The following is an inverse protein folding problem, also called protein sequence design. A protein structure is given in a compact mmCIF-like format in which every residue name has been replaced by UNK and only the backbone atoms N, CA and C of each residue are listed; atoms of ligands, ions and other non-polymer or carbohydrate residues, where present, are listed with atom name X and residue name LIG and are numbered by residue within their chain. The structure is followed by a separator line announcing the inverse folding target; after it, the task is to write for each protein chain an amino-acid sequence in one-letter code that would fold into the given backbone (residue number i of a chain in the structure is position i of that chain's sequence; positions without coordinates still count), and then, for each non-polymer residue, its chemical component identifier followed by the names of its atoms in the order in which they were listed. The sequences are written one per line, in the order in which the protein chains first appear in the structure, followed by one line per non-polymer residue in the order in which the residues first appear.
data_IF_967163190468
#
_entry.id   IF_967163190468
#
_cell.length_a   1.000
_cell.length_b   1.000
_cell.length_c   1.000
_cell.angle_alpha   90.00
_cell.angle_beta   90.00
_cell.angle_gamma   90.00
#
_symmetry.space_group_name_H-M   'P 1'
#
loop_
_entity.id
_entity.type
_entity.pdbx_description
1 polymer ?
#
# COMPACT_ATOMS: atom_id res chain seq x y z
N UNK A 1 32.47 -15.43 -9.01
CA UNK A 1 31.00 -14.98 -8.21
C UNK A 1 30.52 -14.27 -8.63
N UNK A 2 29.14 -13.97 -9.38
CA UNK A 2 28.68 -12.75 -9.92
C UNK A 2 28.23 -12.11 -8.63
N UNK A 3 27.70 -10.92 -8.85
CA UNK A 3 27.41 -9.40 -8.00
C UNK A 3 25.79 -9.62 -8.05
N UNK A 4 25.34 -9.93 -7.16
CA UNK A 4 23.71 -10.33 -7.05
C UNK A 4 23.07 -8.87 -6.83
N UNK A 5 22.78 -8.86 -8.69
CA UNK A 5 22.09 -7.35 -8.89
C UNK A 5 21.12 -7.38 -7.66
N UNK A 6 21.15 -6.15 -7.07
CA UNK A 6 20.11 -5.69 -5.54
C UNK A 6 18.99 -5.22 -6.60
N UNK A 7 17.97 -6.24 -6.61
CA UNK A 7 16.97 -5.93 -7.27
C UNK A 7 15.61 -4.98 -6.29
N UNK A 8 15.66 -3.39 -6.67
CA UNK A 8 15.08 -2.56 -5.81
C UNK A 8 13.72 -3.18 -5.78
N UNK A 9 13.99 -3.50 -3.77
CA UNK A 9 12.63 -3.81 -3.25
C UNK A 9 11.77 -2.67 -2.58
N UNK A 10 10.80 -2.71 -3.36
CA UNK A 10 10.19 -1.69 -3.26
C UNK A 10 9.47 -1.69 -1.90
N UNK A 11 9.98 -0.96 -0.82
CA UNK A 11 9.54 -0.69 0.68
C UNK A 11 8.61 0.21 0.98
N UNK A 12 7.16 -0.52 1.20
CA UNK A 12 6.44 0.34 1.52
C UNK A 12 6.24 0.55 2.88
N UNK A 13 6.61 1.85 3.55
CA UNK A 13 6.66 2.20 4.84
C UNK A 13 5.81 3.38 5.33
N UNK A 14 4.67 3.17 4.38
CA UNK A 14 3.45 4.26 4.67
C UNK A 14 2.50 4.35 3.93
N UNK A 15 0.74 4.25 3.78
CA UNK A 15 -0.15 4.44 3.32
C UNK A 15 0.13 5.15 2.13
N UNK A 16 1.02 6.31 2.32
CA UNK A 16 0.85 7.56 0.86
C UNK A 16 1.94 6.57 -0.35
N UNK A 17 2.88 5.50 -0.10
CA UNK A 17 3.82 4.75 -0.64
C UNK A 17 2.79 4.07 -1.40
N UNK A 18 1.90 3.37 -0.62
CA UNK A 18 0.98 2.52 -0.91
C UNK A 18 -0.12 3.02 -2.13
N UNK A 19 -0.62 4.45 -2.10
CA UNK A 19 -1.29 4.69 -3.00
C UNK A 19 -0.78 5.21 -4.10
N UNK A 20 0.77 5.81 -3.95
CA UNK A 20 1.45 6.27 -4.72
C UNK A 20 1.63 5.10 -6.15
N UNK A 21 2.00 3.51 -5.32
CA UNK A 21 2.06 2.65 -6.18
C UNK A 21 0.75 2.12 -6.73
N UNK A 22 -0.53 2.60 -6.18
CA UNK A 22 -1.63 2.18 -6.90
C UNK A 22 -1.88 2.90 -7.82
N UNK A 23 -1.37 4.66 -7.73
CA UNK A 23 -1.31 5.19 -8.77
C UNK A 23 -0.39 4.99 -9.86
N UNK A 24 0.79 4.68 -9.45
CA UNK A 24 1.92 4.26 -10.45
C UNK A 24 1.15 2.53 -11.25
N UNK A 25 0.39 1.81 -10.84
CA UNK A 25 -0.32 1.10 -11.78
C UNK A 25 -1.84 1.37 -11.99
N UNK A 26 -2.11 2.82 -12.08
CA UNK A 26 -3.37 3.07 -11.95
C UNK A 26 -4.47 2.12 -11.87
N UNK A 27 -4.49 1.75 -10.95
CA UNK A 27 -5.40 0.77 -10.07
C UNK A 27 -6.25 2.16 -9.27
N UNK A 28 -7.37 2.61 -10.32
CA UNK A 28 -7.83 3.74 -9.28
C UNK A 28 -8.85 3.25 -8.58
N UNK A 29 -9.75 2.00 -8.56
CA UNK A 29 -10.80 1.58 -7.57
C UNK A 29 -10.19 1.17 -5.95
N UNK A 30 -8.45 0.59 -6.41
CA UNK A 30 -7.89 0.40 -4.80
C UNK A 30 -7.36 1.72 -4.21
N UNK A 31 -6.89 2.87 -4.85
CA UNK A 31 -6.71 4.03 -4.87
C UNK A 31 -7.76 4.64 -3.85
N UNK A 32 -8.84 5.12 -4.58
CA UNK A 32 -9.87 5.19 -4.11
C UNK A 32 -10.04 4.92 -2.56
N UNK A 33 -10.32 3.72 -2.62
CA UNK A 33 -10.88 2.82 -1.04
C UNK A 33 -9.57 2.71 -0.27
N UNK A 34 -8.58 3.28 -0.44
CA UNK A 34 -7.23 3.39 0.42
C UNK A 34 -7.49 4.56 0.75
N UNK A 35 -7.89 5.89 0.06
CA UNK A 35 -8.12 7.16 0.42
C UNK A 35 -8.95 7.52 1.02
N UNK A 36 -11.01 6.80 0.78
CA UNK A 36 -11.93 7.26 1.01
C UNK A 36 -12.46 6.04 2.41
N UNK A 37 -12.09 5.14 2.17
CA UNK A 37 -12.65 3.57 2.99
C UNK A 37 -11.77 2.93 3.79
N UNK A 38 -10.38 2.84 3.83
CA UNK A 38 -9.84 2.32 5.00
C UNK A 38 -8.58 3.11 5.50
N UNK A 39 -8.39 3.15 6.45
CA UNK A 39 -7.39 3.96 7.53
C UNK A 39 -6.34 2.14 7.86
N UNK A 40 -4.79 3.17 7.92
CA UNK A 40 -4.16 2.11 8.52
C UNK A 40 -4.11 1.98 10.02
N UNK A 41 -3.75 0.41 10.30
CA UNK A 41 -3.61 -0.13 11.82
C UNK A 41 -2.51 -0.01 12.01
N UNK A 42 -1.51 -0.54 11.10
CA UNK A 42 -0.16 -1.34 11.83
C UNK A 42 0.40 -1.18 10.27
N UNK A 43 1.72 -0.64 9.92
CA UNK A 43 2.48 -1.28 8.82
C UNK A 43 4.02 -2.07 9.23
N UNK A 44 3.81 -3.37 8.54
CA UNK A 44 5.50 -3.86 8.89
C UNK A 44 5.63 -4.49 7.57
N UNK A 45 7.18 -4.71 7.80
CA UNK A 45 7.91 -5.37 6.42
C UNK A 45 6.95 -6.49 5.87
N UNK A 46 6.22 -6.65 5.05
CA UNK A 46 5.63 -7.71 4.73
C UNK A 46 4.28 -7.91 5.20
N UNK A 47 3.76 -7.08 6.26
CA UNK A 47 2.35 -7.04 6.46
C UNK A 47 1.55 -5.96 6.70
N UNK A 48 0.39 -5.42 6.08
CA UNK A 48 -0.29 -4.28 6.15
C UNK A 48 -1.34 -4.25 6.91
N UNK A 49 -1.66 -3.92 7.96
CA UNK A 49 -3.05 -3.97 8.77
C UNK A 49 -3.92 -2.68 8.29
N UNK A 50 -4.92 -3.43 7.72
CA UNK A 50 -5.98 -2.11 7.48
C UNK A 50 -6.97 -2.32 8.06
N UNK A 51 -7.98 -1.15 8.34
CA UNK A 51 -8.64 -1.31 9.04
C UNK A 51 -10.00 -0.10 7.72
N UNK A 52 -10.83 -0.56 7.75
CA UNK A 52 -12.19 0.21 7.16
C UNK A 52 -12.71 1.28 8.15
N UNK A 53 -12.69 2.27 7.63
CA UNK A 53 -13.62 4.01 7.90
C UNK A 53 -14.64 3.45 8.92
N UNK A 54 -15.18 3.77 9.77
CA UNK A 54 -16.46 3.38 10.13
C UNK A 54 -17.81 4.18 8.73
N UNK A 55 -18.60 3.42 8.68
CA UNK A 55 -19.65 4.13 7.52
C UNK A 55 -19.11 4.08 5.74
N UNK A 56 -17.55 2.85 5.91
CA UNK A 56 -18.08 2.45 4.64
C UNK A 56 -18.45 1.34 4.09
N UNK A 57 -19.42 1.03 3.27
CA UNK A 57 -19.69 -0.27 2.86
C UNK A 57 -19.38 -1.26 2.32
N UNK A 58 -19.43 -2.35 2.89
CA UNK A 58 -18.49 -3.57 2.12
C UNK A 58 -19.07 -4.09 1.27
#
# INVERSE_FOLDING_TARGET
PAPAQAVPTLMLSSIEDVVALLAKERNIRLKHALEAGVRVVSFEAGRIEIAPLEGTPN
#
